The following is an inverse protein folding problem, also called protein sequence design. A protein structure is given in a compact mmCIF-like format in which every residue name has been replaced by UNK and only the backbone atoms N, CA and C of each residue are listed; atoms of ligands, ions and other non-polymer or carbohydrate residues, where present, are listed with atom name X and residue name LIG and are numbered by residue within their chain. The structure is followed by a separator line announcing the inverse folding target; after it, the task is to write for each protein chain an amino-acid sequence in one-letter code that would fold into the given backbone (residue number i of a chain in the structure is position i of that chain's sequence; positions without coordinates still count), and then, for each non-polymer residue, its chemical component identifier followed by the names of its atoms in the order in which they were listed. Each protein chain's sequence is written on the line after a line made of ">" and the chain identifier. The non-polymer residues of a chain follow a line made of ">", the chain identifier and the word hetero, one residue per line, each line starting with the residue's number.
data_IF_491063030144
#
_entry.id   IF_491063030144
#
_cell.length_a   1.000
_cell.length_b   1.000
_cell.length_c   1.000
_cell.angle_alpha   90.00
_cell.angle_beta   90.00
_cell.angle_gamma   90.00
#
_symmetry.space_group_name_H-M   'P 1'
#
loop_
_entity.id
_entity.type
_entity.pdbx_description
1 polymer ?
#
# COMPACT_ATOMS: atom_id res chain seq x y z
N UNK A 1 -9.23 -6.08 -1.33
CA UNK A 1 -7.71 -7.22 -0.85
C UNK A 1 -7.15 -6.76 0.75
N UNK A 2 -6.84 -7.80 1.11
CA UNK A 2 -5.84 -7.75 2.26
C UNK A 2 -4.19 -7.80 2.19
N UNK A 3 -3.99 -6.97 2.98
CA UNK A 3 -1.89 -6.88 2.40
C UNK A 3 -1.49 -6.79 3.93
N UNK A 4 -0.96 -7.40 3.59
CA UNK A 4 0.13 -7.04 4.91
C UNK A 4 1.21 -5.85 4.69
N UNK A 5 1.22 -4.88 6.09
CA UNK A 5 2.47 -4.23 5.82
C UNK A 5 3.38 -3.84 6.90
N UNK A 6 4.02 -3.83 6.89
CA UNK A 6 5.77 -4.10 7.97
C UNK A 6 6.51 -2.13 8.28
N UNK A 7 6.31 -2.06 9.01
CA UNK A 7 6.38 -0.61 9.47
C UNK A 7 8.35 -0.91 10.04
N UNK A 8 8.96 0.02 9.69
CA UNK A 8 10.38 -0.13 9.95
C UNK A 8 10.33 0.43 11.31
N UNK A 9 11.27 -0.51 12.00
CA UNK A 9 11.18 -0.62 13.21
C UNK A 9 10.48 -1.43 14.41
N UNK A 10 9.27 -1.62 13.54
CA UNK A 10 8.49 -3.12 13.88
C UNK A 10 8.47 -4.26 13.31
N UNK A 11 8.62 -5.03 14.60
CA UNK A 11 8.39 -6.64 14.17
C UNK A 11 7.47 -7.53 13.74
N UNK A 12 6.30 -6.86 13.81
CA UNK A 12 5.12 -7.25 13.77
C UNK A 12 4.26 -6.69 12.56
N UNK A 13 3.99 -7.49 11.56
CA UNK A 13 3.23 -6.63 10.28
C UNK A 13 1.60 -6.24 11.06
N UNK A 14 1.45 -5.17 10.14
CA UNK A 14 0.21 -4.32 10.20
C UNK A 14 -0.69 -5.08 8.97
N UNK A 15 -1.88 -5.83 9.51
CA UNK A 15 -3.07 -5.97 8.42
C UNK A 15 -3.65 -4.72 7.95
N UNK A 16 -3.90 -4.43 6.51
CA UNK A 16 -4.47 -3.43 5.77
C UNK A 16 -5.31 -3.57 5.14
N UNK A 17 -5.80 -3.25 4.21
CA UNK A 17 -7.50 -3.59 3.62
C UNK A 17 -7.01 -2.37 1.83
N UNK A 18 -6.94 -2.45 1.11
CA UNK A 18 -6.80 -2.21 0.08
C UNK A 18 -8.08 -1.43 -0.43
N UNK A 19 -8.58 0.02 -0.78
CA UNK A 19 -9.15 0.87 -1.05
C UNK A 19 -8.91 0.84 -2.66
N UNK A 20 -7.77 1.16 -2.89
CA UNK A 20 -7.85 1.43 -4.36
C UNK A 20 -6.52 1.24 -4.62
N UNK A 21 -5.97 0.32 -5.84
CA UNK A 21 -4.80 -0.19 -6.32
C UNK A 21 -4.29 0.61 -7.62
N UNK A 22 -3.04 0.82 -7.74
CA UNK A 22 -2.90 1.14 -9.55
C UNK A 22 -1.17 0.23 -9.47
N UNK A 23 -0.73 1.11 -10.92
CA UNK A 23 1.00 -0.06 -10.82
C UNK A 23 1.56 0.46 -9.89
N UNK A 24 1.57 1.57 -9.73
CA UNK A 24 2.74 2.05 -9.21
C UNK A 24 2.67 2.43 -7.53
N UNK A 25 1.25 1.85 -7.19
CA UNK A 25 1.02 1.63 -5.76
C UNK A 25 -0.52 1.80 -5.37
N UNK A 26 -0.85 3.00 -4.33
CA UNK A 26 -2.32 2.51 -4.30
C UNK A 26 -2.93 2.99 -3.10
N UNK A 27 -3.81 2.87 -2.66
CA UNK A 27 -4.54 3.42 -1.11
C UNK A 27 -5.13 2.40 0.09
N UNK A 28 -4.26 2.59 1.24
CA UNK A 28 -4.61 1.28 1.82
C UNK A 28 -5.25 1.60 3.31
N UNK A 29 -5.97 1.18 3.60
CA UNK A 29 -6.82 1.19 4.75
C UNK A 29 -6.10 0.57 6.02
N UNK A 30 -5.32 1.19 6.94
CA UNK A 30 -5.01 1.05 8.32
C UNK A 30 -5.69 1.53 9.39
N UNK A 31 -5.44 0.91 10.79
CA UNK A 31 -6.00 1.75 12.08
C UNK A 31 -5.63 2.44 12.51
N UNK A 32 -4.03 3.03 12.04
CA UNK A 32 -3.51 3.94 12.11
C UNK A 32 -3.11 4.87 10.99
N UNK A 33 -2.98 6.11 11.53
CA UNK A 33 -1.92 6.95 10.44
C UNK A 33 -0.47 6.97 10.38
N UNK A 34 -0.36 7.16 8.98
CA UNK A 34 1.05 7.18 8.93
C UNK A 34 1.18 8.57 8.46
N UNK A 35 2.70 9.13 8.77
CA UNK A 35 3.31 10.75 8.25
C UNK A 35 3.86 10.39 7.19
N UNK A 36 3.57 11.66 6.18
CA UNK A 36 4.23 11.57 4.72
C UNK A 36 5.37 11.31 4.85
N UNK A 37 6.10 10.49 4.03
CA UNK A 37 7.43 10.01 3.54
C UNK A 37 7.77 8.58 4.46
N UNK A 38 7.00 8.20 5.57
CA UNK A 38 6.90 7.08 6.41
C UNK A 38 7.71 5.58 4.93
N UNK A 39 8.51 5.38 5.07
CA UNK A 39 8.82 3.93 4.78
C UNK A 39 8.07 2.35 4.75
N UNK A 40 7.40 2.02 4.57
CA UNK A 40 6.73 0.70 4.68
C UNK A 40 7.47 -0.16 3.74
N UNK A 41 7.12 -1.79 4.16
CA UNK A 41 7.36 -2.55 3.24
C UNK A 41 5.85 -3.61 3.07
N UNK A 42 5.27 -3.50 1.81
CA UNK A 42 3.94 -3.79 1.25
C UNK A 42 3.54 -5.17 1.04
N UNK A 43 3.49 -6.22 1.47
CA UNK A 43 3.45 -7.38 0.97
C UNK A 43 2.08 -8.24 0.79
N UNK A 44 1.76 -8.75 -0.44
CA UNK A 44 0.18 -9.14 -0.77
C UNK A 44 0.65 -10.60 -0.93
N UNK A 45 -0.30 -11.03 0.60
CA UNK A 45 -0.18 -13.05 0.44
C UNK A 45 -0.71 -13.41 -0.32
N UNK A 46 -1.46 -12.85 -1.40
CA UNK A 46 -2.35 -13.57 -2.38
C UNK A 46 -1.13 -14.22 -3.65
N UNK A 47 -0.22 -13.33 -3.92
CA UNK A 47 0.92 -13.24 -4.59
C UNK A 47 2.33 -13.69 -4.35
N UNK A 48 2.92 -13.64 -2.70
CA UNK A 48 3.93 -13.24 -2.46
C UNK A 48 4.83 -12.68 -2.47
N UNK A 49 4.55 -11.43 -2.99
CA UNK A 49 5.67 -10.39 -3.03
C UNK A 49 5.41 -9.26 -2.62
N UNK A 50 6.22 -8.88 -2.20
CA UNK A 50 6.44 -7.84 -1.37
C UNK A 50 7.12 -6.61 -1.96
N UNK A 51 7.10 -5.46 -1.34
CA UNK A 51 7.63 -3.89 -2.36
C UNK A 51 7.42 -2.87 -1.36
N UNK A 52 8.88 -2.52 -1.58
CA UNK A 52 9.32 -0.99 -0.93
C UNK A 52 8.28 0.29 -0.90
N UNK A 53 7.29 0.93 -0.24
CA UNK A 53 6.72 1.79 -0.78
C UNK A 53 6.93 3.09 0.34
N UNK A 54 6.26 3.89 0.33
CA UNK A 54 6.18 5.42 1.05
C UNK A 54 5.06 6.01 1.20
N UNK A 55 4.49 6.49 2.09
CA UNK A 55 3.52 7.06 2.36
C UNK A 55 3.74 8.69 1.35
N UNK A 56 2.60 8.93 0.87
CA UNK A 56 3.19 9.59 -0.70
C UNK A 56 1.81 11.08 -0.42
N UNK A 57 1.03 10.72 0.24
CA UNK A 57 0.25 12.15 0.86
C UNK A 57 -0.10 11.75 2.07
N UNK A 58 -0.95 13.05 2.66
CA UNK A 58 -1.22 13.11 4.19
C UNK A 58 -2.72 12.09 3.72
N UNK A 59 -2.69 11.21 5.14
CA UNK A 59 -3.57 10.38 4.90
C UNK A 59 -5.03 10.65 5.16
N UNK A 60 -6.30 10.31 4.96
CA UNK A 60 -7.27 10.91 5.31
C UNK A 60 -7.69 10.00 6.37
N UNK A 61 -8.95 10.61 7.44
CA UNK A 61 -9.04 9.87 8.52
C UNK A 61 -10.88 9.27 8.05
N UNK A 62 -10.97 8.18 8.03
CA UNK A 62 -12.94 7.71 7.55
C UNK A 62 -12.92 6.77 8.90
N UNK A 63 -14.55 6.80 8.92
CA UNK A 63 -15.22 5.88 9.32
C UNK A 63 -14.37 4.09 9.41
N UNK A 64 -13.41 3.60 8.58
CA UNK A 64 -12.98 2.56 8.52
C UNK A 64 -11.45 2.56 9.19
N UNK A 65 -10.94 3.41 9.16
CA UNK A 65 -9.59 3.70 9.82
C UNK A 65 -8.81 4.90 8.89
N UNK A 66 -7.55 4.83 8.76
CA UNK A 66 -7.05 5.62 8.05
C UNK A 66 -6.78 5.26 6.46
N UNK A 67 -6.83 6.09 5.90
CA UNK A 67 -7.14 5.82 4.16
C UNK A 67 -5.48 6.61 4.03
N UNK A 68 -4.51 5.66 3.71
CA UNK A 68 -2.90 6.12 3.07
C UNK A 68 -2.98 5.82 1.98
N UNK A 69 -2.22 6.96 1.22
CA UNK A 69 -1.91 7.06 -0.23
C UNK A 69 -0.14 6.41 0.19
N UNK A 70 -0.18 5.39 -0.72
CA UNK A 70 1.24 5.12 -0.92
C UNK A 70 2.02 4.57 -2.39
N UNK A 71 3.36 5.14 -2.48
CA UNK A 71 3.49 5.26 -3.53
C UNK A 71 4.68 4.18 -3.60
N UNK A 72 5.06 3.31 -4.30
CA UNK A 72 6.04 1.93 -4.74
C UNK A 72 7.51 2.65 -5.00
N UNK A 73 8.11 2.44 -4.01
CA UNK A 73 9.78 2.94 -3.76
C UNK A 73 10.42 2.49 -5.51
N UNK A 74 9.72 1.33 -5.69
CA UNK A 74 10.58 0.90 -6.70
C UNK A 74 9.55 0.14 -8.19
N UNK A 75 9.86 -0.36 -9.54
CA UNK A 75 8.82 -0.69 -10.56
C UNK A 75 8.51 -2.03 -9.97
N UNK A 76 7.00 -2.19 -8.88
CA UNK A 76 6.80 -3.96 -9.15
C UNK A 76 5.65 -4.19 -10.11
N UNK A 77 5.73 -4.84 -11.00
CA UNK A 77 4.55 -5.20 -12.14
C UNK A 77 3.86 -6.72 -11.90
N UNK A 78 2.89 -6.99 -11.49
CA UNK A 78 2.16 -7.70 -11.46
C UNK A 78 2.13 -7.58 -9.56
N UNK A 79 2.52 -6.51 -8.95
CA UNK A 79 2.29 -6.76 -7.21
C UNK A 79 1.16 -7.09 -7.18
N UNK A 80 0.08 -6.39 -7.63
CA UNK A 80 -1.48 -6.75 -7.15
C UNK A 80 -1.78 -7.87 -7.54
N UNK A 81 -1.37 -8.81 -8.76
CA UNK A 81 -2.05 -9.97 -9.30
C UNK A 81 -3.36 -9.45 -9.96
N UNK A 82 -3.34 -7.86 -10.56
CA UNK A 82 -4.52 -7.23 -11.42
C UNK A 82 -3.58 -6.92 -12.78
N UNK A 83 -4.20 -7.50 -13.88
CA UNK A 83 -3.96 -6.51 -15.03
C UNK A 83 -4.59 -5.24 -15.07
N UNK A 84 -3.84 -4.29 -15.25
CA UNK A 84 -4.30 -3.04 -15.57
C UNK A 84 -4.21 -2.60 -17.17
N UNK A 85 -5.42 -2.23 -17.52
CA UNK A 85 -5.27 -1.62 -18.67
C UNK A 85 -4.39 -0.82 -19.06
N UNK A 86 -4.01 -0.57 -20.80
CA UNK A 86 -3.17 0.55 -21.13
C UNK A 86 -3.82 1.56 -21.32
N UNK A 87 -3.16 2.92 -20.78
CA UNK A 87 -4.25 4.36 -21.14
C UNK A 87 -4.06 4.26 -22.42
N UNK A 88 -5.24 4.72 -22.46
CA UNK A 88 -5.95 5.09 -24.08
C UNK A 88 -6.49 6.51 -23.99
N UNK A 89 -5.65 6.85 -24.74
CA UNK A 89 -5.53 8.31 -25.12
C UNK A 89 -5.42 8.75 -26.49
#
# INVERSE_FOLDING_TARGET
>A
MTVSVRLEGKVEPVRGVTHTVSENGGMIVLPDPLTVGTKITVENPKTQKSVEARVARPPQISGEGSLIPVEFCTPAPGFWGIVFPPSVN
#
